data_IF_904479586266
#
_entry.id   IF_904479586266
#
_cell.length_a   1.000
_cell.length_b   1.000
_cell.length_c   1.000
_cell.angle_alpha   90.00
_cell.angle_beta   90.00
_cell.angle_gamma   90.00
#
_symmetry.space_group_name_H-M   'P 1'
#
loop_
_entity.id
_entity.type
_entity.pdbx_description
1 polymer ?
#
# COMPACT_ATOMS: atom_id res chain seq x y z
N UNK A 1 -13.00 -2.28 12.68
CA UNK A 1 -14.39 -2.32 12.72
C UNK A 1 -15.59 -3.18 12.24
N UNK A 2 -16.43 -3.84 13.12
CA UNK A 2 -17.29 -4.90 12.23
C UNK A 2 -18.59 -4.72 12.60
N UNK A 3 -19.54 -4.69 11.24
CA UNK A 3 -20.70 -4.00 11.78
C UNK A 3 -21.40 -5.19 11.60
N UNK A 4 -22.48 -6.01 11.92
CA UNK A 4 -23.29 -6.83 11.39
C UNK A 4 -24.98 -6.44 11.08
N UNK A 5 -25.56 -6.65 10.43
CA UNK A 5 -26.91 -6.29 9.82
C UNK A 5 -27.86 -7.04 11.17
N UNK A 6 -27.06 -8.27 11.96
CA UNK A 6 -28.24 -8.58 13.00
C UNK A 6 -27.52 -8.74 14.42
N UNK A 7 -28.77 -8.89 14.86
CA UNK A 7 -27.91 -8.74 15.96
C UNK A 7 -27.27 -9.38 17.05
N UNK A 8 -26.02 -8.91 18.00
CA UNK A 8 -25.04 -9.74 18.77
C UNK A 8 -26.22 -10.51 19.90
N UNK A 9 -26.20 -11.57 19.67
CA UNK A 9 -26.31 -12.44 20.96
C UNK A 9 -25.13 -12.32 22.61
N UNK A 10 -24.47 -12.66 21.86
CA UNK A 10 -23.21 -13.28 22.52
C UNK A 10 -21.73 -13.03 22.11
N UNK A 11 -20.87 -13.00 22.87
CA UNK A 11 -19.60 -12.93 22.36
C UNK A 11 -18.99 -13.77 23.09
N UNK A 12 -18.07 -15.17 23.21
CA UNK A 12 -17.14 -16.21 23.82
C UNK A 12 -15.63 -15.85 23.27
N UNK A 13 -14.68 -16.34 23.92
CA UNK A 13 -13.26 -16.46 23.39
C UNK A 13 -13.60 -17.64 22.65
N UNK A 14 -12.84 -18.20 21.83
CA UNK A 14 -12.47 -18.87 21.14
C UNK A 14 -11.21 -19.90 21.50
N UNK A 15 -11.04 -21.11 21.84
CA UNK A 15 -10.19 -22.32 22.32
C UNK A 15 -10.30 -22.94 21.07
N UNK A 16 -8.91 -22.43 20.14
CA UNK A 16 -8.76 -23.02 18.53
C UNK A 16 -7.27 -24.35 18.69
N UNK A 17 -6.51 -23.98 20.33
CA UNK A 17 -5.24 -24.64 20.00
C UNK A 17 -4.11 -24.66 19.47
N UNK A 18 -4.58 -22.96 18.70
CA UNK A 18 -3.41 -22.79 18.29
C UNK A 18 -2.61 -21.83 18.71
N UNK A 19 -0.77 -22.09 18.13
CA UNK A 19 0.33 -21.61 19.50
C UNK A 19 0.10 -20.32 19.21
N UNK A 20 -0.26 -19.22 18.50
CA UNK A 20 -0.12 -17.88 18.57
C UNK A 20 -0.14 -17.05 19.54
N UNK A 21 -1.62 -17.47 20.11
CA UNK A 21 -1.89 -17.27 21.65
C UNK A 21 -2.54 -16.04 20.99
N UNK A 22 -3.63 -15.78 20.19
CA UNK A 22 -3.70 -14.23 19.67
C UNK A 22 -5.30 -14.38 20.03
N UNK A 23 -5.79 -13.46 20.52
CA UNK A 23 -6.88 -13.01 21.33
C UNK A 23 -8.09 -13.39 19.90
N UNK A 24 -9.06 -15.04 20.29
CA UNK A 24 -10.15 -14.87 18.85
C UNK A 24 -11.55 -14.57 19.83
N UNK A 25 -12.37 -14.28 19.23
CA UNK A 25 -13.88 -14.30 19.94
C UNK A 25 -14.95 -14.86 18.60
N UNK A 26 -15.41 -15.95 19.31
CA UNK A 26 -16.95 -16.04 18.48
C UNK A 26 -17.93 -15.31 18.94
N UNK A 27 -18.71 -15.10 17.85
CA UNK A 27 -19.72 -14.07 17.91
C UNK A 27 -21.28 -15.05 17.04
N UNK A 28 -22.09 -15.01 18.57
CA UNK A 28 -22.95 -15.33 18.30
C UNK A 28 -23.89 -14.84 18.23
N UNK A 29 -24.88 -15.20 17.16
CA UNK A 29 -26.14 -14.17 16.34
C UNK A 29 -27.35 -14.92 16.97
N UNK A 30 -29.01 -14.18 16.96
CA UNK A 30 -29.53 -14.97 17.05
C UNK A 30 -29.73 -15.92 15.85
N UNK A 31 -30.62 -16.78 15.58
CA UNK A 31 -31.03 -17.96 14.54
C UNK A 31 -31.18 -17.50 13.25
N UNK A 32 -30.38 -17.29 12.46
CA UNK A 32 -30.46 -16.53 11.29
C UNK A 32 -29.63 -17.05 10.46
N UNK A 33 -30.18 -17.61 9.31
CA UNK A 33 -29.30 -18.20 8.22
C UNK A 33 -28.21 -17.42 7.39
N UNK A 34 -28.48 -16.59 7.15
CA UNK A 34 -28.31 -15.19 6.26
C UNK A 34 -27.65 -13.88 7.25
N UNK A 35 -26.51 -13.16 7.16
CA UNK A 35 -25.96 -12.44 7.65
C UNK A 35 -25.13 -11.55 6.93
N UNK A 36 -25.08 -10.35 7.21
CA UNK A 36 -23.95 -9.53 6.05
C UNK A 36 -23.29 -8.61 7.31
N UNK A 37 -21.92 -8.68 6.71
CA UNK A 37 -20.86 -8.16 7.55
C UNK A 37 -19.93 -6.82 6.87
N UNK A 38 -20.23 -6.22 7.41
CA UNK A 38 -19.74 -5.02 7.28
C UNK A 38 -18.11 -5.00 8.03
N UNK A 39 -16.93 -4.77 7.13
CA UNK A 39 -15.76 -4.59 7.82
C UNK A 39 -14.88 -3.31 7.24
N UNK A 40 -14.33 -2.48 8.17
CA UNK A 40 -13.60 -1.43 8.08
C UNK A 40 -12.18 -1.48 9.17
N UNK A 41 -11.15 -0.91 8.20
CA UNK A 41 -9.85 -1.24 9.03
C UNK A 41 -9.47 0.80 8.91
N UNK A 42 -8.52 1.17 10.23
CA UNK A 42 -7.90 2.29 9.68
C UNK A 42 -6.56 1.96 10.39
N UNK A 43 -5.47 2.59 10.01
CA UNK A 43 -4.02 2.45 10.88
C UNK A 43 -4.33 3.18 11.63
N UNK A 44 -4.77 4.76 11.99
CA UNK A 44 -5.32 5.88 12.50
C UNK A 44 -5.77 5.33 14.09
N UNK A 45 -6.66 5.23 14.18
CA UNK A 45 -7.59 4.88 15.08
C UNK A 45 -9.33 4.03 14.81
N UNK A 46 -9.75 3.84 15.96
CA UNK A 46 -11.26 2.66 15.80
C UNK A 46 -12.38 4.06 15.48
N UNK A 47 -12.32 5.67 15.32
CA UNK A 47 -13.23 6.34 14.95
C UNK A 47 -13.08 6.80 13.52
N UNK A 48 -11.55 6.38 12.97
CA UNK A 48 -11.12 6.63 12.05
C UNK A 48 -11.95 5.26 10.76
N UNK A 49 -11.52 3.77 11.12
CA UNK A 49 -12.94 2.88 10.99
C UNK A 49 -13.98 2.87 10.88
N UNK A 50 -14.67 3.72 11.94
CA UNK A 50 -16.10 3.96 11.84
C UNK A 50 -16.52 5.20 10.51
N UNK A 51 -15.96 5.97 10.59
CA UNK A 51 -15.84 6.76 9.33
C UNK A 51 -15.83 6.58 8.02
N UNK A 52 -14.43 5.41 7.42
CA UNK A 52 -14.26 4.82 6.73
C UNK A 52 -15.17 4.01 6.13
N UNK A 53 -15.91 3.06 7.20
CA UNK A 53 -17.05 2.41 7.05
C UNK A 53 -18.56 3.31 6.31
N UNK A 54 -18.66 4.23 7.48
CA UNK A 54 -20.04 5.19 6.66
C UNK A 54 -19.79 6.06 5.67
N UNK A 55 -18.37 6.50 4.81
CA UNK A 55 -18.55 6.44 4.14
C UNK A 55 -17.84 5.90 2.64
N UNK A 56 -17.56 4.04 2.81
CA UNK A 56 -17.71 3.82 1.84
C UNK A 56 -18.70 2.72 1.26
N UNK A 57 -18.91 2.60 2.65
CA UNK A 57 -19.87 1.36 2.56
C UNK A 57 -21.64 2.05 3.52
N UNK A 58 -22.10 2.73 2.86
CA UNK A 58 -23.15 3.57 3.81
C UNK A 58 -24.17 2.73 3.62
N UNK A 59 -24.75 1.95 2.63
CA UNK A 59 -25.81 0.85 2.73
C UNK A 59 -25.39 -0.38 2.98
N UNK A 60 -26.67 -1.44 3.10
CA UNK A 60 -26.62 -2.64 2.78
C UNK A 60 -26.88 -2.89 1.89
N UNK A 61 -26.89 -3.26 0.71
CA UNK A 61 -27.00 -3.15 -0.42
C UNK A 61 -25.92 -4.34 -0.95
N UNK A 62 -25.47 -5.42 -0.83
CA UNK A 62 -24.41 -6.31 -1.39
C UNK A 62 -24.33 -6.47 -3.32
N UNK A 63 -25.24 -6.35 -3.97
CA UNK A 63 -25.36 -6.28 -4.70
C UNK A 63 -25.07 -4.99 -5.71
N UNK A 64 -25.66 -3.98 -4.65
CA UNK A 64 -24.98 -2.59 -5.28
C UNK A 64 -23.35 -2.59 -4.60
N UNK A 65 -23.00 -3.10 -4.06
CA UNK A 65 -21.33 -2.97 -3.63
C UNK A 65 -20.51 -3.58 -4.26
N UNK A 66 -21.39 -4.51 -4.93
CA UNK A 66 -20.50 -5.57 -6.00
C UNK A 66 -20.60 -4.93 -7.53
N UNK A 67 -21.68 -4.16 -7.62
CA UNK A 67 -21.47 -3.89 -9.31
C UNK A 67 -20.44 -2.78 -9.18
N UNK A 68 -20.91 -2.03 -8.39
CA UNK A 68 -19.32 -1.17 -7.88
C UNK A 68 -18.34 -1.10 -8.15
N UNK A 69 -17.95 -2.51 -6.98
CA UNK A 69 -16.52 -3.15 -7.36
C UNK A 69 -16.39 -3.50 -8.87
N UNK A 70 -17.09 -4.01 -9.26
CA UNK A 70 -17.06 -4.63 -10.66
C UNK A 70 -16.64 -3.96 -11.85
N UNK A 71 -17.83 -2.21 -11.53
CA UNK A 71 -17.19 -1.58 -12.64
C UNK A 71 -16.34 -0.75 -12.15
N UNK A 72 -15.26 -0.72 -11.06
CA UNK A 72 -14.18 0.49 -10.50
C UNK A 72 -12.74 -0.81 -11.19
N UNK A 73 -13.16 -1.93 -11.29
CA UNK A 73 -12.43 -2.71 -11.75
C UNK A 73 -11.87 -3.19 -13.56
N UNK A 74 -13.27 -2.92 -13.95
CA UNK A 74 -13.80 -2.91 -15.36
C UNK A 74 -12.82 -1.58 -15.86
N UNK A 75 -13.33 -0.20 -15.32
CA UNK A 75 -12.64 0.97 -15.61
C UNK A 75 -10.88 0.85 -15.96
N UNK A 76 -10.28 -0.11 -14.85
CA UNK A 76 -8.80 -0.20 -15.24
C UNK A 76 -8.17 -1.12 -16.12
N UNK A 77 -9.28 -2.63 -15.64
CA UNK A 77 -8.89 -3.93 -17.01
C UNK A 77 -9.63 -3.35 -18.04
N UNK A 78 -10.07 -2.62 -18.76
CA UNK A 78 -10.76 -2.11 -20.31
C UNK A 78 -9.62 -1.72 -20.81
N UNK A 79 -8.45 -1.00 -20.40
CA UNK A 79 -7.19 0.15 -20.48
C UNK A 79 -6.58 -0.21 -21.54
N UNK A 80 -6.66 -2.01 -21.72
CA UNK A 80 -5.71 -2.33 -22.33
C UNK A 80 -6.87 -3.97 -23.29
N UNK A 81 -6.68 -3.55 -24.44
CA UNK A 81 -7.72 -4.85 -25.09
C UNK A 81 -6.75 -5.64 -25.77
N UNK A 82 -6.50 -6.51 -25.70
CA UNK A 82 -5.65 -7.60 -26.29
C UNK A 82 -6.98 -8.97 -27.31
N UNK A 83 -5.73 -9.35 -28.12
CA UNK A 83 -6.40 -10.49 -29.26
C UNK A 83 -6.07 -11.70 -28.67
N UNK A 84 -6.71 -12.75 -28.63
CA UNK A 84 -5.81 -14.06 -28.33
C UNK A 84 -7.17 -15.42 -27.92
N UNK A 85 -6.60 -16.64 -27.81
CA UNK A 85 -7.58 -17.42 -27.17
C UNK A 85 -8.11 -16.80 -25.69
N UNK A 86 -8.99 -17.99 -25.28
CA UNK A 86 -9.79 -17.40 -24.08
C UNK A 86 -8.57 -17.33 -22.95
N UNK A 87 -7.89 -18.31 -23.27
CA UNK A 87 -6.55 -18.87 -22.20
C UNK A 87 -5.59 -17.80 -21.97
N UNK A 88 -5.39 -16.74 -23.13
CA UNK A 88 -4.35 -16.29 -23.25
C UNK A 88 -4.74 -14.93 -22.43
N UNK A 89 -6.16 -14.19 -22.77
CA UNK A 89 -6.78 -13.36 -22.29
C UNK A 89 -7.13 -13.57 -20.89
N UNK A 90 -7.23 -14.90 -20.26
CA UNK A 90 -7.24 -15.13 -18.70
C UNK A 90 -6.44 -14.73 -18.15
N UNK A 91 -4.99 -15.42 -18.45
CA UNK A 91 -3.99 -15.18 -18.29
C UNK A 91 -3.25 -13.80 -17.88
N UNK A 92 -3.67 -12.93 -19.25
CA UNK A 92 -3.28 -11.64 -19.27
C UNK A 92 -4.38 -11.08 -18.65
N UNK A 93 -5.56 -10.73 -17.91
CA UNK A 93 -6.20 -10.16 -17.19
C UNK A 93 -6.14 -10.61 -15.91
N UNK A 94 -5.69 -11.84 -15.68
CA UNK A 94 -5.65 -12.23 -14.06
C UNK A 94 -4.15 -11.49 -13.50
N UNK A 95 -2.90 -11.25 -14.66
CA UNK A 95 -1.68 -10.71 -14.51
C UNK A 95 -2.34 -9.20 -14.24
N UNK A 96 -2.93 -8.74 -14.94
CA UNK A 96 -3.18 -7.01 -14.87
C UNK A 96 -4.50 -6.72 -13.65
N UNK A 97 -4.94 -7.58 -13.04
CA UNK A 97 -5.21 -7.69 -12.35
C UNK A 97 -4.38 -7.43 -10.71
N UNK A 98 -3.87 -9.05 -10.59
CA UNK A 98 -2.83 -8.58 -9.49
C UNK A 98 -1.95 -7.55 -9.52
N UNK A 99 -1.19 -7.09 -10.59
CA UNK A 99 -0.52 -6.22 -10.76
C UNK A 99 -0.84 -4.61 -10.16
N UNK A 100 -2.38 -4.40 -10.38
CA UNK A 100 -3.39 -3.19 -9.32
C UNK A 100 -3.33 -3.58 -8.12
N UNK A 101 -3.77 -4.67 -7.75
CA UNK A 101 -3.67 -5.18 -5.86
C UNK A 101 -3.09 -4.16 -4.97
N UNK A 102 -1.97 -3.94 -5.69
CA UNK A 102 -0.60 -3.08 -4.99
C UNK A 102 -0.31 -2.28 -5.51
N UNK A 103 0.05 -0.89 -4.71
CA UNK A 103 0.72 -0.28 -3.44
C UNK A 103 -0.77 0.52 -3.15
N UNK A 104 -0.92 -0.13 -1.88
CA UNK A 104 -2.42 0.30 -0.95
C UNK A 104 -2.54 1.73 -0.41
N UNK A 105 -4.27 2.46 -0.87
CA UNK A 105 -3.92 3.46 0.26
C UNK A 105 -4.02 2.90 1.74
N UNK A 106 -3.47 3.59 2.81
CA UNK A 106 -4.00 3.38 4.16
C UNK A 106 -3.83 4.38 4.80
N UNK A 107 -4.03 5.80 3.95
CA UNK A 107 -4.88 6.65 4.83
C UNK A 107 -6.63 6.54 4.79
N UNK A 108 -6.64 7.39 5.84
CA UNK A 108 -8.62 7.61 6.25
C UNK A 108 -8.88 8.25 5.43
N UNK A 109 -10.62 7.79 4.91
CA UNK A 109 -11.25 8.79 4.29
C UNK A 109 -10.53 10.46 4.44
N UNK A 110 -10.48 10.81 5.47
CA UNK A 110 -10.16 12.32 6.10
C UNK A 110 -8.45 12.42 5.80
N UNK A 111 -7.91 11.47 5.28
CA UNK A 111 -6.71 11.97 4.75
C UNK A 111 -5.53 11.44 5.90
N UNK A 112 -5.72 11.57 7.16
CA UNK A 112 -5.30 10.86 8.44
C UNK A 112 -4.48 9.55 7.50
N UNK A 113 -2.89 9.33 8.59
CA UNK A 113 -2.65 8.28 7.83
C UNK A 113 -1.57 8.04 9.26
N UNK A 114 -1.10 6.90 9.46
CA UNK A 114 0.04 6.62 10.32
C UNK A 114 1.48 6.47 9.32
N UNK A 115 2.47 7.38 9.93
CA UNK A 115 3.54 7.34 8.97
C UNK A 115 4.68 6.35 9.99
N UNK A 116 6.56 6.08 9.68
CA UNK A 116 6.87 5.44 10.01
C UNK A 116 7.23 5.18 11.14
N UNK A 117 7.01 6.42 12.09
CA UNK A 117 7.34 6.79 12.83
C UNK A 117 5.98 6.48 14.28
N UNK A 118 5.17 5.73 13.56
CA UNK A 118 3.81 5.98 14.62
C UNK A 118 2.52 7.39 14.37
N UNK A 119 3.54 8.27 13.99
CA UNK A 119 3.15 9.52 14.18
C UNK A 119 1.83 9.60 13.34
N UNK A 120 0.62 10.47 13.77
CA UNK A 120 -0.63 10.28 12.94
C UNK A 120 -0.44 12.16 12.43
N UNK A 121 -0.83 12.35 10.82
CA UNK A 121 -0.59 13.11 10.30
C UNK A 121 -1.33 12.66 9.05
N UNK A 122 -1.99 14.24 8.51
CA UNK A 122 -2.17 14.47 7.95
C UNK A 122 -1.84 14.56 6.29
N UNK A 123 -2.10 13.54 5.30
CA UNK A 123 -1.28 13.50 3.68
C UNK A 123 -1.82 14.90 2.95
N UNK A 124 -0.71 15.69 2.73
CA UNK A 124 -1.44 16.71 1.65
C UNK A 124 -2.16 16.91 0.74
N UNK A 125 -2.19 15.44 0.12
CA UNK A 125 -2.68 15.03 -1.37
C UNK A 125 -4.24 14.05 -0.68
N UNK A 126 -4.32 13.83 0.68
CA UNK A 126 -5.39 13.33 0.60
C UNK A 126 -5.51 11.64 0.78
N UNK A 127 -4.13 11.06 0.34
CA UNK A 127 -3.99 9.67 0.06
C UNK A 127 -2.72 9.26 1.00
N UNK A 128 -2.45 7.86 1.27
CA UNK A 128 -0.77 7.86 1.58
C UNK A 128 -0.51 6.69 1.15
N UNK A 129 -0.16 5.73 0.31
CA UNK A 129 0.46 4.75 -0.16
C UNK A 129 1.11 3.63 0.16
N UNK A 130 1.55 2.75 0.85
CA UNK A 130 2.35 1.88 1.32
C UNK A 130 1.71 0.36 0.80
N UNK A 131 2.83 -0.41 1.29
CA UNK A 131 2.65 -2.06 0.41
C UNK A 131 3.61 -1.66 -0.88
N UNK A 132 4.45 -0.96 -0.62
CA UNK A 132 5.31 -0.62 -1.71
C UNK A 132 6.71 -2.01 -1.88
N UNK A 133 6.60 -3.15 -2.95
CA UNK A 133 7.72 -3.87 -3.32
C UNK A 133 8.41 -3.66 -4.29
N UNK A 134 9.37 -2.25 -4.08
CA UNK A 134 9.91 -1.63 -4.86
C UNK A 134 11.40 -2.55 -6.01
N UNK A 135 12.14 -3.66 -4.78
CA UNK A 135 12.52 -4.99 -5.69
C UNK A 135 12.13 -5.33 -6.97
N UNK A 136 10.60 -5.86 -6.67
CA UNK A 136 9.58 -6.49 -7.51
C UNK A 136 9.44 -5.57 -8.80
N UNK A 137 9.01 -4.30 -8.60
CA UNK A 137 8.05 -3.49 -8.94
C UNK A 137 8.79 -2.65 -10.60
N UNK A 138 9.82 -1.96 -9.37
CA UNK A 138 10.57 -1.58 -10.22
C UNK A 138 10.81 -1.53 -11.80
N UNK A 139 11.24 -2.40 -12.40
CA UNK A 139 11.51 -2.87 -13.35
C UNK A 139 10.56 -2.92 -14.20
N UNK A 140 9.43 -3.31 -13.94
CA UNK A 140 8.48 -3.12 -15.16
C UNK A 140 7.06 -2.65 -15.21
N UNK A 141 6.26 -3.19 -13.60
CA UNK A 141 5.39 -2.44 -12.83
C UNK A 141 4.91 -0.90 -12.93
N UNK A 142 6.12 -0.57 -12.00
CA UNK A 142 5.93 1.35 -11.82
C UNK A 142 6.31 2.04 -13.39
N UNK A 143 7.12 1.27 -14.17
CA UNK A 143 6.73 1.99 -15.74
C UNK A 143 5.60 1.81 -16.58
N UNK A 144 5.04 0.19 -16.37
CA UNK A 144 3.44 0.51 -16.88
C UNK A 144 2.93 1.40 -15.90
N UNK A 145 2.67 1.28 -14.97
CA UNK A 145 2.06 3.01 -14.28
C UNK A 145 1.56 3.72 -15.25
N UNK A 146 3.19 4.21 -15.32
CA UNK A 146 3.17 5.84 -16.01
C UNK A 146 2.53 5.66 -17.61
N UNK A 147 1.69 4.43 -17.84
CA UNK A 147 1.00 4.31 -18.99
C UNK A 147 -0.70 4.02 -18.98
N UNK A 148 -0.69 2.89 -17.91
CA UNK A 148 -1.48 2.53 -17.64
C UNK A 148 -2.48 3.47 -16.27
N UNK A 149 -1.96 3.56 -15.53
CA UNK A 149 -2.13 4.02 -14.76
C UNK A 149 -2.13 5.40 -14.21
N UNK A 150 -2.14 6.63 -15.03
CA UNK A 150 -0.84 8.05 -14.76
C UNK A 150 -1.30 8.76 -14.02
N UNK A 151 -2.35 8.22 -13.45
CA UNK A 151 -3.24 9.79 -12.14
C UNK A 151 -2.86 9.12 -10.86
N UNK A 152 -2.48 8.05 -11.22
CA UNK A 152 -2.18 7.33 -9.47
C UNK A 152 -1.00 7.62 -9.18
N UNK A 153 0.18 7.74 -10.28
CA UNK A 153 1.83 7.76 -9.98
C UNK A 153 1.72 8.56 -9.08
N UNK A 154 1.68 10.18 -9.32
CA UNK A 154 2.18 11.20 -8.84
C UNK A 154 1.54 10.88 -6.95
N UNK A 155 0.42 10.45 -6.46
CA UNK A 155 0.07 10.07 -5.32
C UNK A 155 1.22 8.59 -4.50
N UNK A 156 1.49 7.74 -5.57
CA UNK A 156 2.42 6.95 -5.10
C UNK A 156 4.28 7.87 -4.70
N UNK A 157 4.52 8.53 -5.69
CA UNK A 157 5.70 8.98 -5.90
C UNK A 157 5.97 10.22 -4.33
N UNK A 158 4.87 10.86 -4.14
CA UNK A 158 4.45 11.92 -3.52
C UNK A 158 4.60 10.58 -1.74
N UNK A 159 3.83 9.72 -1.88
CA UNK A 159 3.83 8.66 -0.29
C UNK A 159 5.66 8.49 -0.38
N UNK A 160 5.75 8.10 -1.04
CA UNK A 160 7.15 7.75 -1.39
C UNK A 160 8.34 9.07 -0.67
N UNK A 161 8.24 10.12 -1.01
CA UNK A 161 8.77 10.74 -0.49
C UNK A 161 8.47 11.27 0.71
N UNK A 162 6.94 11.43 1.21
CA UNK A 162 6.79 11.84 2.95
C UNK A 162 6.95 10.48 3.67
N UNK A 163 7.37 9.14 3.28
CA UNK A 163 8.13 8.53 4.14
C UNK A 163 9.57 8.82 4.08
N UNK A 164 10.20 9.28 3.23
CA UNK A 164 11.71 9.47 3.37
C UNK A 164 11.78 10.84 4.06
N UNK A 165 10.63 11.81 4.31
CA UNK A 165 11.31 12.46 5.63
C UNK A 165 10.74 12.06 6.53
N UNK A 166 10.15 11.71 6.69
CA UNK A 166 9.48 10.93 8.18
C UNK A 166 11.06 9.95 8.67
N UNK A 167 11.55 9.02 7.66
CA UNK A 167 12.39 7.80 8.15
C UNK A 167 14.02 8.34 8.00
N UNK A 168 14.06 9.19 7.11
CA UNK A 168 15.42 9.81 7.00
C UNK A 168 16.02 9.31 5.10
N UNK A 169 15.45 8.51 4.65
CA UNK A 169 15.43 7.76 3.41
C UNK A 169 14.49 7.15 2.84
N UNK A 170 14.59 6.71 1.58
CA UNK A 170 13.39 6.56 0.84
C UNK A 170 12.91 4.84 0.85
N UNK A 171 11.81 4.61 0.60
CA UNK A 171 11.26 3.45 0.65
C UNK A 171 12.01 2.04 0.29
N UNK A 172 12.42 0.79 1.10
CA UNK A 172 13.13 -0.54 0.06
C UNK A 172 11.82 -1.42 0.30
N UNK A 173 10.53 -1.46 1.20
CA UNK A 173 10.03 -2.52 1.26
C UNK A 173 9.03 -2.05 2.40
N UNK A 174 7.86 -1.04 1.89
CA UNK A 174 6.80 -0.77 3.22
C UNK A 174 6.09 -1.51 3.41
N UNK A 175 5.53 -2.01 4.72
CA UNK A 175 3.69 -2.65 5.19
C UNK A 175 3.37 -1.71 5.55
N UNK A 176 1.54 -1.28 5.55
CA UNK A 176 1.31 -0.41 6.45
C UNK A 176 1.87 1.15 6.75
N UNK A 177 2.97 1.67 5.96
CA UNK A 177 3.10 2.86 6.20
C UNK A 177 4.83 2.28 6.95
N UNK A 178 4.84 1.31 7.25
CA UNK A 178 6.58 1.04 8.10
C UNK A 178 7.65 0.36 6.90
N UNK A 179 8.44 0.40 7.16
CA UNK A 179 9.77 0.12 6.84
C UNK A 179 10.07 -1.39 7.16
N UNK A 180 9.98 -2.67 6.13
CA UNK A 180 10.35 -3.83 6.61
C UNK A 180 11.52 -4.26 6.50
N UNK A 181 12.87 -3.47 5.97
CA UNK A 181 13.92 -3.96 5.45
C UNK A 181 14.37 -5.52 5.15
N UNK A 182 12.74 -5.89 4.27
CA UNK A 182 12.88 -7.46 3.81
C UNK A 182 13.85 -7.49 2.34
N UNK A 183 13.74 -6.43 1.88
CA UNK A 183 14.62 -6.53 0.37
C UNK A 183 15.93 -5.38 0.66
N UNK A 184 16.48 -5.82 -0.49
CA UNK A 184 17.93 -4.83 -0.63
C UNK A 184 17.60 -3.91 -2.06
N UNK A 185 18.59 -3.23 -1.78
CA UNK A 185 18.69 -1.19 -2.95
C UNK A 185 17.58 0.00 -3.06
N UNK A 186 18.02 0.03 -3.46
CA UNK A 186 17.29 1.91 -3.87
C UNK A 186 16.45 2.02 -4.66
N UNK A 187 15.87 1.41 -4.86
CA UNK A 187 15.00 0.94 -6.13
C UNK A 187 13.41 2.06 -6.28
N UNK A 188 13.25 3.24 -4.70
CA UNK A 188 12.41 3.88 -4.79
C UNK A 188 12.96 5.20 -6.06
N UNK A 189 14.39 5.17 -6.33
CA UNK A 189 15.03 6.03 -7.00
C UNK A 189 14.76 6.13 -8.87
N UNK A 190 15.10 4.99 -9.06
CA UNK A 190 14.64 4.86 -10.71
C UNK A 190 13.10 5.29 -10.86
N UNK A 191 12.15 4.52 -9.49
CA UNK A 191 10.54 5.01 -10.25
C UNK A 191 10.84 6.43 -10.07
N UNK A 192 11.17 7.38 -8.89
CA UNK A 192 10.80 8.81 -8.83
C UNK A 192 11.61 9.73 -9.99
N UNK A 193 12.59 9.04 -10.22
CA UNK A 193 13.35 9.19 -11.49
C UNK A 193 12.63 9.82 -12.87
N UNK A 194 12.28 8.75 -13.06
CA UNK A 194 11.13 8.14 -14.15
C UNK A 194 9.58 9.10 -14.25
N UNK A 195 8.95 8.99 -12.94
CA UNK A 195 7.93 9.74 -12.64
C UNK A 195 8.38 11.70 -12.94
N UNK A 196 9.86 12.04 -12.40
CA UNK A 196 9.73 13.46 -12.22
C UNK A 196 10.54 13.76 -13.75
N UNK A 197 11.33 12.60 -14.44
CA UNK A 197 11.91 13.05 -16.00
C UNK A 197 10.56 12.86 -17.40
N UNK A 198 9.30 11.99 -16.87
CA UNK A 198 8.46 12.42 -17.45
C UNK A 198 7.18 13.31 -17.08
N UNK A 199 7.72 14.48 -16.49
CA UNK A 199 6.76 15.38 -16.07
C UNK A 199 5.46 14.90 -15.52
N UNK A 200 5.30 14.16 -14.97
CA UNK A 200 4.05 14.21 -13.81
C UNK A 200 3.66 15.20 -13.26
N UNK A 201 2.36 16.02 -12.83
CA UNK A 201 2.14 17.20 -12.68
C UNK A 201 2.12 16.95 -11.18
N UNK A 202 2.46 17.87 -10.02
CA UNK A 202 2.37 17.09 -8.46
C UNK A 202 3.32 16.85 -7.98
N UNK A 203 4.04 16.32 -8.67
CA UNK A 203 5.46 16.16 -7.81
C UNK A 203 6.60 17.27 -7.73
N UNK A 204 6.91 17.90 -6.47
CA UNK A 204 8.02 18.22 -6.13
C UNK A 204 9.88 18.05 -6.44
N UNK A 205 10.12 18.37 -8.10
CA UNK A 205 11.67 17.77 -8.12
C UNK A 205 12.77 17.80 -7.84
N UNK A 206 12.55 19.18 -6.85
CA UNK A 206 13.88 19.45 -6.05
C UNK A 206 13.61 18.75 -4.85
N UNK A 207 12.66 18.55 -4.27
CA UNK A 207 12.90 17.73 -2.81
C UNK A 207 12.69 16.34 -3.33
N UNK A 208 12.03 16.02 -4.17
CA UNK A 208 12.72 14.35 -5.36
C UNK A 208 14.19 14.42 -4.63
N UNK A 209 15.16 15.14 -5.60
CA UNK A 209 16.55 15.05 -5.99
C UNK A 209 16.93 15.17 -4.35
N UNK A 210 16.38 16.37 -3.32
CA UNK A 210 16.96 16.17 -2.31
C UNK A 210 17.04 14.66 -1.27
N UNK A 211 16.37 14.10 -1.34
CA UNK A 211 15.73 13.13 -0.79
C UNK A 211 16.37 11.47 -1.18
N UNK A 212 16.14 11.72 -2.71
CA UNK A 212 17.54 10.74 -3.13
C UNK A 212 18.65 10.86 -2.58
N UNK A 213 19.12 11.96 -3.16
CA UNK A 213 20.95 12.50 -2.88
C UNK A 213 20.81 11.62 -1.17
N UNK A 214 20.05 12.17 -0.28
CA UNK A 214 19.99 11.97 1.15
C UNK A 214 19.58 10.42 1.53
N UNK A 215 19.12 9.99 0.74
CA UNK A 215 19.22 8.07 0.79
C UNK A 215 20.69 7.42 -0.10
N UNK A 216 20.86 7.86 -0.72
CA UNK A 216 22.29 7.52 -1.38
C UNK A 216 23.44 7.97 -1.08
N UNK A 217 23.61 9.29 -0.05
CA UNK A 217 24.51 9.72 0.94
C UNK A 217 24.91 9.69 2.28
N UNK A 218 24.30 9.29 2.49
CA UNK A 218 24.03 9.19 3.92
C UNK A 218 23.29 7.82 4.61
N UNK A 219 24.39 7.04 5.49
CA UNK A 219 24.28 5.94 5.45
C UNK A 219 23.08 5.58 6.78
N UNK A 220 22.26 4.46 6.54
CA UNK A 220 20.70 3.93 7.07
C UNK A 220 21.16 2.53 6.96
N UNK A 221 19.68 2.36 8.00
CA UNK A 221 19.51 0.57 8.11
C UNK A 221 20.07 -0.24 7.15
N UNK A 222 21.07 -1.67 6.45
CA UNK A 222 21.34 -1.90 5.57
C UNK A 222 22.37 -1.22 4.27
N UNK A 223 22.78 0.27 5.12
CA UNK A 223 23.37 0.72 3.96
C UNK A 223 24.21 1.62 4.39
N UNK A 224 25.46 1.22 4.44
CA UNK A 224 26.45 1.93 5.36
C UNK A 224 27.61 2.99 4.03
N UNK A 225 26.89 3.76 3.55
CA UNK A 225 28.08 4.72 2.67
C UNK A 225 29.50 4.98 3.24
N UNK A 226 29.55 4.82 4.62
CA UNK A 226 31.24 5.00 4.64
C UNK A 226 32.09 3.81 4.74
N UNK A 227 31.09 2.80 4.42
CA UNK A 227 31.97 1.46 3.94
C UNK A 227 32.29 1.59 2.35
N UNK A 228 30.63 1.78 1.79
CA UNK A 228 31.23 2.03 0.43
C UNK A 228 31.86 3.00 -0.11
N UNK A 229 32.42 4.01 0.36
CA UNK A 229 33.01 4.98 0.04
C UNK A 229 34.54 4.92 0.28
N UNK A 230 35.04 4.01 1.45
CA UNK A 230 35.96 3.68 1.90
C UNK A 230 36.53 2.47 1.08
N UNK A 231 35.69 1.26 0.44
CA UNK A 231 36.35 0.41 -0.21
C UNK A 231 35.81 0.13 -1.81
N UNK A 232 34.91 0.91 -2.39
CA UNK A 232 33.73 1.25 -3.52
C UNK A 232 33.14 0.47 -3.50
N UNK A 233 33.34 -0.49 -2.49
CA UNK A 233 31.76 -1.86 -2.35
C UNK A 233 31.47 -2.48 -0.98
N UNK A 234 30.54 -2.43 -0.44
CA UNK A 234 30.21 -3.55 0.61
C UNK A 234 31.25 -4.23 0.72
N UNK A 235 31.78 -4.87 1.77
CA UNK A 235 32.66 -6.04 2.46
C UNK A 235 32.00 -6.51 3.30
N UNK A 236 32.04 -7.77 3.10
CA UNK A 236 30.46 -8.97 3.58
C UNK A 236 31.11 -9.15 5.23
N UNK A 237 32.42 -9.15 5.43
CA UNK A 237 33.41 -9.40 7.14
C UNK A 237 33.29 -7.69 7.68
N UNK A 238 32.37 -6.57 7.34
CA UNK A 238 32.96 -5.38 7.86
C UNK A 238 31.08 -4.88 8.04
N UNK A 239 30.05 -5.04 6.72
CA UNK A 239 28.93 -5.03 6.81
C UNK A 239 28.19 -5.62 8.50
N UNK A 240 27.98 -5.50 9.41
CA UNK A 240 26.57 -5.92 10.00
C UNK A 240 25.57 -6.28 9.40
N UNK A 241 24.88 -7.61 9.23
CA UNK A 241 23.75 -7.75 9.06
C UNK A 241 22.33 -7.19 9.73
#
# INVERSE_FOLDING_TARGET
>A
VIKLDKPIVAFEDAEDGREDKAPRKIIRLADEREVQIKVAFSMVSIEGAKKNLNLELEHWDFDTVRKEAENKWENYLSRIEIEGTDEQKINFYTALYHLLIQPNNVADVNGQYKNAKDSVLLSPFGIYYSTFSLWDTYRAAHPLYTILTPELLPDMVNSMLLHAECQGYLPIWTLWGKETHCMIGNHAVPVIVEACLKNFPGIDVEQAYHLIKKSLTVSHFKYDVEAYDRYGYFPFDIVEE
#
